data_IF_241188269414
#
_entry.id   IF_241188269414
#
_cell.length_a   1.000
_cell.length_b   1.000
_cell.length_c   1.000
_cell.angle_alpha   90.00
_cell.angle_beta   90.00
_cell.angle_gamma   90.00
#
_symmetry.space_group_name_H-M   'P 1'
#
loop_
_entity.id
_entity.type
_entity.pdbx_description
1 polymer ?
#
# COMPACT_ATOMS: atom_id res chain seq x y z
N UNK A 1 -18.24 -10.09 1.24
CA UNK A 1 -17.32 -10.47 0.85
C UNK A 1 -16.47 -11.12 1.07
N UNK A 2 -15.74 -12.19 1.08
CA UNK A 2 -14.41 -12.46 1.87
C UNK A 2 -13.17 -12.31 2.11
N UNK A 3 -12.59 -11.81 2.85
CA UNK A 3 -11.37 -11.26 2.74
C UNK A 3 -10.66 -12.27 2.40
N UNK A 4 -10.17 -12.63 1.67
CA UNK A 4 -8.51 -13.46 1.24
C UNK A 4 -7.40 -13.51 1.81
N UNK A 5 -6.77 -11.98 2.16
CA UNK A 5 -5.83 -11.34 2.02
C UNK A 5 -5.87 -10.98 3.52
N UNK A 6 -6.78 -9.88 4.21
CA UNK A 6 -6.54 -10.20 5.66
C UNK A 6 -5.58 -8.68 5.93
N UNK A 7 -5.62 -7.92 5.18
CA UNK A 7 -5.17 -6.93 5.11
C UNK A 7 -6.10 -5.43 5.63
N UNK A 8 -7.04 -5.99 5.64
CA UNK A 8 -8.09 -4.91 6.80
C UNK A 8 -7.03 -4.62 7.89
N UNK A 9 -7.18 -3.00 8.55
CA UNK A 9 -6.69 -2.70 9.53
C UNK A 9 -4.96 -2.98 9.95
N UNK A 10 -4.34 -3.30 8.81
CA UNK A 10 -3.39 -3.89 8.96
C UNK A 10 -2.25 -2.52 8.77
N UNK A 11 -1.40 -2.13 9.30
CA UNK A 11 -0.36 -1.32 9.04
C UNK A 11 0.54 -1.55 8.11
N UNK A 12 0.65 -1.16 6.72
CA UNK A 12 2.03 -1.32 6.23
C UNK A 12 3.34 -0.50 5.59
N UNK A 13 4.57 -0.63 5.00
CA UNK A 13 5.05 0.51 4.46
C UNK A 13 5.68 0.04 3.37
N UNK A 14 5.61 0.69 2.32
CA UNK A 14 5.95 0.69 0.77
C UNK A 14 6.70 1.91 0.98
N UNK A 15 7.78 0.99 0.14
CA UNK A 15 9.18 2.06 0.24
C UNK A 15 9.71 1.95 -1.83
N UNK A 16 9.98 2.78 -2.04
CA UNK A 16 9.77 3.22 -4.01
C UNK A 16 8.42 3.83 -4.43
N UNK A 17 7.85 4.41 -3.46
CA UNK A 17 5.87 4.20 -3.93
C UNK A 17 6.07 5.43 -4.68
N UNK A 18 6.37 6.12 -5.31
CA UNK A 18 6.29 7.81 -5.95
C UNK A 18 6.30 7.24 -7.16
N UNK A 19 5.88 6.21 -7.73
CA UNK A 19 5.67 5.50 -9.27
C UNK A 19 5.73 3.92 -9.54
N UNK A 20 5.67 3.42 -10.47
CA UNK A 20 5.67 2.04 -11.07
C UNK A 20 5.02 1.16 -9.87
N UNK A 21 5.97 -0.23 -9.96
CA UNK A 21 5.13 -1.01 -8.99
C UNK A 21 4.69 -1.14 -7.39
N UNK A 22 5.63 0.44 -7.14
CA UNK A 22 5.81 0.58 -5.98
C UNK A 22 4.52 1.08 -5.60
N UNK A 23 4.07 2.32 -6.18
CA UNK A 23 2.93 3.23 -6.12
C UNK A 23 1.55 2.44 -6.28
N UNK A 24 1.66 1.57 -7.28
CA UNK A 24 0.72 0.26 -7.43
C UNK A 24 0.12 -0.61 -6.56
N UNK A 25 1.34 -1.33 -5.85
CA UNK A 25 1.51 -2.15 -4.51
C UNK A 25 0.96 -1.21 -3.49
N UNK A 26 1.02 -0.07 -3.16
CA UNK A 26 0.68 1.28 -2.04
C UNK A 26 -0.92 1.24 -2.11
N UNK A 27 -1.24 1.76 -3.61
CA UNK A 27 -2.82 1.89 -3.93
C UNK A 27 -3.23 0.34 -3.35
N UNK A 28 -3.20 -0.83 -3.98
CA UNK A 28 -3.59 -1.83 -4.16
C UNK A 28 -3.65 -2.61 -2.46
N UNK A 29 -2.62 -1.84 -1.36
CA UNK A 29 -2.80 -2.45 -0.11
C UNK A 29 -4.10 -1.40 0.48
N UNK A 30 -4.04 0.16 0.22
CA UNK A 30 -4.77 0.71 0.26
C UNK A 30 -6.50 0.09 0.24
N UNK A 31 -6.74 -0.12 -0.76
CA UNK A 31 -8.02 -0.87 -1.46
C UNK A 31 -8.47 -2.02 -0.48
N UNK A 32 -7.26 -2.91 -0.24
CA UNK A 32 -7.69 -3.76 1.28
C UNK A 32 -8.02 -3.51 2.36
N UNK A 33 -7.83 -2.19 2.58
CA UNK A 33 -8.17 -1.91 3.25
C UNK A 33 -7.14 -1.59 4.65
N UNK A 34 -5.53 -1.43 4.07
CA UNK A 34 -4.52 -1.39 5.23
C UNK A 34 -4.53 0.10 5.02
N UNK A 35 -3.64 0.31 6.86
CA UNK A 35 -2.92 1.77 6.69
C UNK A 35 -1.87 1.86 5.88
N UNK A 36 -1.28 2.26 5.07
CA UNK A 36 -0.18 2.56 4.13
C UNK A 36 0.68 3.81 4.51
N UNK A 37 1.84 3.59 5.07
CA UNK A 37 3.27 4.54 4.67
C UNK A 37 3.80 4.28 3.63
N UNK A 38 3.43 5.17 2.64
CA UNK A 38 4.34 5.52 1.05
C UNK A 38 5.59 6.51 1.39
N UNK A 39 6.75 5.89 1.30
CA UNK A 39 7.84 6.40 0.99
C UNK A 39 8.86 6.02 0.02
N UNK A 40 9.27 7.44 -0.32
CA UNK A 40 10.06 7.71 -1.61
C UNK A 40 11.27 8.90 -1.12
N UNK A 41 12.27 8.32 -1.68
CA UNK A 41 12.92 9.89 -2.61
C UNK A 41 12.39 11.23 -3.26
N UNK A 42 11.36 10.81 -3.93
CA UNK A 42 10.78 11.87 -4.57
C UNK A 42 9.22 12.16 -3.76
N UNK A 43 8.32 12.54 -4.31
CA UNK A 43 7.51 12.97 -3.53
C UNK A 43 5.98 11.35 -4.10
N UNK A 44 5.50 11.22 -2.84
CA UNK A 44 4.29 10.35 -3.18
C UNK A 44 3.08 10.45 -3.00
#
# INVERSE_FOLDING_TARGET
>A
MKDYFGYNDKICVVTGASSGMGKAAAEMLVDLGAKVYALDYNQC
#
